data_IF_628029088189
#
_entry.id   IF_628029088189
#
_cell.length_a   1.000
_cell.length_b   1.000
_cell.length_c   1.000
_cell.angle_alpha   90.00
_cell.angle_beta   90.00
_cell.angle_gamma   90.00
#
_symmetry.space_group_name_H-M   'P 1'
#
loop_
_entity.id
_entity.type
_entity.pdbx_description
1 polymer ?
#
# COMPACT_ATOMS: atom_id res chain seq x y z
N UNK A 1 -14.03 -0.82 12.04
CA UNK A 1 -12.87 0.20 11.46
C UNK A 1 -11.74 -0.21 10.99
N UNK A 2 -11.55 0.58 9.65
CA UNK A 2 -10.10 0.44 9.35
C UNK A 2 -8.60 0.91 10.04
N UNK A 3 -8.14 -0.28 10.13
CA UNK A 3 -6.92 0.70 10.57
C UNK A 3 -5.29 1.09 10.21
N UNK A 4 -4.47 1.63 10.06
CA UNK A 4 -3.20 2.24 9.61
C UNK A 4 -2.81 0.41 9.66
N UNK A 5 -1.96 0.17 8.96
CA UNK A 5 -1.40 -0.62 8.11
C UNK A 5 -1.89 -1.75 7.38
N UNK A 6 -3.30 -1.39 7.45
CA UNK A 6 -4.03 -2.54 6.65
C UNK A 6 -3.68 -2.59 4.99
N UNK A 7 -3.78 -3.43 4.28
CA UNK A 7 -3.25 -3.61 3.00
C UNK A 7 -5.00 -3.65 2.32
N UNK A 8 -4.95 -2.99 1.32
CA UNK A 8 -6.58 -3.14 0.50
C UNK A 8 -5.28 -3.72 -0.80
N UNK A 9 -6.42 -4.40 -1.61
CA UNK A 9 -5.77 -4.92 -2.97
C UNK A 9 -6.93 -4.51 -3.51
N UNK A 10 -6.74 -3.50 -4.53
CA UNK A 10 -7.49 -2.66 -5.89
C UNK A 10 -7.21 -3.43 -7.28
N UNK A 11 -7.65 -4.01 -7.73
CA UNK A 11 -7.79 -4.67 -9.17
C UNK A 11 -8.07 -3.54 -9.92
N UNK A 12 -7.83 -2.20 -9.90
CA UNK A 12 -8.39 -1.65 -11.15
C UNK A 12 -8.08 0.00 -10.84
N UNK A 13 -6.67 -0.16 -10.04
CA UNK A 13 -6.14 1.30 -9.73
C UNK A 13 -5.76 1.96 -10.70
N UNK A 14 -6.02 3.50 -11.06
CA UNK A 14 -5.62 4.19 -11.95
C UNK A 14 -4.89 5.08 -11.50
N UNK A 15 -3.75 4.82 -11.77
CA UNK A 15 -1.81 5.59 -11.42
C UNK A 15 -2.08 6.95 -11.89
N UNK A 16 -0.93 7.53 -11.53
CA UNK A 16 -1.11 8.87 -11.96
C UNK A 16 -0.79 9.62 -13.53
N UNK A 17 -0.02 8.54 -14.39
CA UNK A 17 0.53 8.21 -15.24
C UNK A 17 -1.18 7.91 -16.40
N UNK A 18 -2.38 8.03 -15.79
CA UNK A 18 -3.18 7.31 -16.01
C UNK A 18 -3.55 5.91 -16.86
N UNK A 19 -2.79 4.99 -16.60
CA UNK A 19 -2.30 3.36 -17.04
C UNK A 19 -2.87 2.93 -15.41
N UNK A 20 -3.60 1.91 -15.35
CA UNK A 20 -4.72 1.03 -15.55
C UNK A 20 -4.02 -0.45 -14.36
N UNK A 21 -3.92 -0.65 -13.45
CA UNK A 21 -3.27 -1.96 -13.35
C UNK A 21 -3.76 -2.40 -11.46
N UNK A 22 -3.65 -3.76 -11.20
CA UNK A 22 -3.89 -4.48 -10.62
C UNK A 22 -2.52 -4.11 -8.91
N UNK A 23 -2.97 -3.48 -8.07
CA UNK A 23 -2.32 -3.46 -7.06
C UNK A 23 -2.47 -3.62 -5.51
N UNK A 24 -1.65 -3.39 -4.46
CA UNK A 24 -1.49 -3.87 -2.93
C UNK A 24 -1.47 -2.46 -3.22
N UNK A 25 -2.52 -1.93 -1.97
CA UNK A 25 -2.01 0.11 -1.66
C UNK A 25 -2.03 -0.69 0.40
N UNK A 26 -1.10 -0.14 0.89
CA UNK A 26 -1.04 -0.17 2.40
C UNK A 26 -1.68 1.28 3.19
N UNK A 27 -2.49 1.34 3.88
CA UNK A 27 -3.35 2.83 4.41
C UNK A 27 -2.36 3.07 5.66
N UNK A 28 -2.34 4.50 5.24
CA UNK A 28 -1.36 4.88 6.04
C UNK A 28 -1.89 5.95 7.27
N UNK A 29 -3.38 5.96 7.13
CA UNK A 29 -3.64 6.55 8.31
C UNK A 29 -4.75 5.70 9.17
N UNK A 30 -5.60 6.17 9.87
CA UNK A 30 -6.67 5.87 10.47
C UNK A 30 -7.89 6.73 10.38
N UNK A 31 -8.32 6.14 9.34
CA UNK A 31 -9.22 7.68 8.79
C UNK A 31 -10.62 7.61 9.61
N UNK A 32 -11.11 9.35 10.16
CA UNK A 32 -12.35 9.37 10.62
C UNK A 32 -13.39 9.00 9.30
N UNK A 33 -14.66 9.22 9.54
CA UNK A 33 -16.11 9.01 8.96
C UNK A 33 -15.89 9.56 7.61
N UNK A 34 -14.85 11.37 7.48
CA UNK A 34 -15.22 11.78 6.19
C UNK A 34 -13.49 12.07 5.96
N UNK A 35 -12.56 11.60 6.67
CA UNK A 35 -11.38 12.19 6.09
C UNK A 35 -11.20 10.68 5.22
N UNK A 36 -9.98 11.27 3.81
CA UNK A 36 -9.40 10.38 3.59
C UNK A 36 -9.00 9.15 3.75
N UNK A 37 -8.66 8.12 3.05
CA UNK A 37 -7.79 6.89 3.48
C UNK A 37 -6.52 7.29 2.46
N UNK A 38 -5.62 7.39 3.18
CA UNK A 38 -4.34 7.63 2.85
C UNK A 38 -3.80 6.58 2.28
N UNK A 39 -3.28 6.02 0.99
CA UNK A 39 -2.47 4.98 0.40
C UNK A 39 -1.21 5.22 -0.08
N UNK A 40 -0.35 3.85 -0.01
CA UNK A 40 1.11 3.69 -1.19
C UNK A 40 0.74 2.98 -1.31
N UNK A 41 1.33 2.77 -2.31
CA UNK A 41 1.37 1.31 -3.32
C UNK A 41 2.60 0.74 -2.94
N UNK A 42 2.28 -0.81 -3.02
CA UNK A 42 3.26 -1.55 -3.09
C UNK A 42 4.04 -2.30 -4.10
N UNK A 43 4.99 -3.04 -4.56
CA UNK A 43 5.68 -3.54 -5.31
C UNK A 43 6.26 -4.90 -4.89
N UNK A 44 6.55 -5.56 -5.46
CA UNK A 44 7.31 -6.84 -5.34
C UNK A 44 8.22 -6.56 -6.92
N UNK A 45 8.90 -6.17 -7.73
CA UNK A 45 9.47 -5.77 -8.63
C UNK A 45 10.68 -5.16 -8.40
N UNK A 46 11.65 -5.47 -7.98
CA UNK A 46 13.08 -5.32 -7.54
C UNK A 46 13.83 -4.26 -8.78
N UNK A 47 13.96 -3.97 -9.89
CA UNK A 47 14.56 -3.52 -10.62
C UNK A 47 16.26 -2.67 -10.10
N UNK A 48 16.09 -1.49 -10.03
CA UNK A 48 17.19 -1.27 -9.33
C UNK A 48 16.91 -0.38 -7.55
N UNK A 49 15.85 -0.81 -6.79
CA UNK A 49 15.74 -0.46 -5.71
C UNK A 49 16.53 -1.28 -4.77
N UNK A 50 16.97 -0.33 -3.59
CA UNK A 50 17.96 -1.38 -2.72
C UNK A 50 17.07 -2.15 -1.71
N UNK A 51 17.71 -3.17 -1.34
CA UNK A 51 16.71 -4.22 -0.66
C UNK A 51 17.11 -4.48 1.24
N UNK A 52 17.86 -3.26 1.61
CA UNK A 52 18.46 -2.93 2.90
C UNK A 52 17.08 -3.01 3.45
N UNK A 53 16.71 -3.60 4.87
CA UNK A 53 15.44 -3.97 5.53
C UNK A 53 15.21 -2.30 5.50
N UNK A 54 13.95 -2.25 5.91
CA UNK A 54 13.39 -0.60 6.98
C UNK A 54 13.23 0.37 5.71
N UNK A 55 13.88 1.68 6.48
CA UNK A 55 13.50 2.52 5.38
C UNK A 55 14.79 3.38 4.65
N UNK A 56 14.89 3.52 3.33
CA UNK A 56 15.74 4.03 2.10
C UNK A 56 15.49 5.18 1.66
N UNK A 57 15.38 6.23 2.51
CA UNK A 57 15.50 7.48 2.60
C UNK A 57 15.58 8.40 1.05
N UNK A 58 16.65 7.99 0.51
CA UNK A 58 17.14 8.89 -0.65
C UNK A 58 16.58 8.64 -1.78
N UNK A 59 15.74 6.97 -1.32
CA UNK A 59 14.78 6.68 -2.45
C UNK A 59 13.69 6.73 -2.59
N UNK A 60 12.99 7.13 -1.27
CA UNK A 60 11.62 7.01 -0.87
C UNK A 60 10.64 6.00 -0.74
N UNK A 61 12.01 5.42 0.15
CA UNK A 61 10.99 3.34 -0.48
C UNK A 61 11.15 2.79 1.05
N UNK A 62 10.16 2.17 1.52
CA UNK A 62 10.66 1.26 2.53
C UNK A 62 10.61 -0.41 2.45
N UNK A 63 11.78 -0.75 2.43
CA UNK A 63 11.83 -2.48 1.85
C UNK A 63 11.40 -3.36 3.05
N UNK A 64 10.44 -4.34 2.83
CA UNK A 64 10.22 -5.02 3.55
C UNK A 64 10.74 -6.62 3.00
N UNK A 65 11.19 -7.45 3.79
CA UNK A 65 11.49 -8.98 3.09
C UNK A 65 10.14 -10.10 3.18
N UNK A 66 10.25 -10.66 2.20
CA UNK A 66 9.04 -11.66 2.34
C UNK A 66 8.89 -12.48 3.19
N UNK A 67 7.51 -12.98 3.53
CA UNK A 67 7.37 -13.46 4.81
C UNK A 67 7.13 -12.88 6.17
N UNK A 68 7.49 -11.79 6.60
CA UNK A 68 7.73 -11.16 7.22
C UNK A 68 6.65 -10.32 8.17
N UNK A 69 5.39 -10.15 7.19
CA UNK A 69 4.29 -9.49 7.41
C UNK A 69 3.34 -10.20 6.48
N UNK A 70 2.18 -9.50 5.34
CA UNK A 70 1.59 -10.22 4.93
C UNK A 70 2.02 -10.43 3.68
N UNK A 71 2.95 -9.90 3.34
CA UNK A 71 4.32 -9.93 1.93
C UNK A 71 4.73 -11.46 1.65
N UNK A 72 4.16 -12.13 0.71
CA UNK A 72 4.43 -13.18 0.40
C UNK A 72 6.04 -13.42 -0.78
N UNK A 73 5.88 -11.95 -1.05
CA UNK A 73 7.54 -11.94 -1.54
C UNK A 73 8.17 -10.56 -1.40
N UNK A 74 9.59 -10.18 -1.32
CA UNK A 74 10.19 -9.15 -1.28
C UNK A 74 9.31 -7.76 -1.90
N UNK A 75 9.01 -6.74 -1.06
CA UNK A 75 7.94 -5.73 -1.44
C UNK A 75 8.58 -4.45 -1.18
N UNK A 76 8.38 -3.48 -1.63
CA UNK A 76 8.87 -2.09 -1.90
C UNK A 76 7.81 -1.14 -1.48
N UNK A 77 7.25 -0.66 -0.57
CA UNK A 77 6.67 0.57 -0.17
C UNK A 77 7.00 1.87 -0.83
N UNK A 78 6.10 2.40 -1.56
CA UNK A 78 6.69 3.67 -2.72
C UNK A 78 5.68 4.56 -1.46
N UNK A 79 7.10 5.22 -0.81
CA UNK A 79 6.87 6.83 -0.09
C UNK A 79 6.47 8.08 -0.54
N UNK A 80 7.44 8.46 -1.79
CA UNK A 80 7.01 9.45 -2.27
C UNK A 80 5.27 9.55 -3.30
N UNK A 81 4.98 8.68 -3.22
CA UNK A 81 3.41 8.99 -3.97
C UNK A 81 2.41 8.34 -3.43
N UNK A 82 1.51 9.23 -2.39
CA UNK A 82 0.06 9.52 -1.77
C UNK A 82 -1.10 9.55 -2.59
N UNK A 83 -2.09 8.48 -2.55
CA UNK A 83 -3.22 8.29 -2.76
C UNK A 83 -4.01 8.46 -1.73
N UNK A 84 -4.39 10.04 -1.70
CA UNK A 84 -5.53 10.41 -1.13
C UNK A 84 -6.83 9.46 -1.70
N UNK A 85 -7.76 8.90 -1.06
CA UNK A 85 -9.44 8.55 -1.78
C UNK A 85 -10.29 8.57 -0.85
N UNK A 86 -11.55 9.74 -1.19
CA UNK A 86 -12.73 9.39 -0.01
C UNK A 86 -13.15 8.15 -0.04
N UNK A 87 -13.68 7.85 1.77
CA UNK A 87 -14.50 7.15 2.12
C UNK A 87 -15.50 6.34 0.55
N UNK A 88 -16.15 6.92 -0.10
CA UNK A 88 -16.99 6.67 -1.11
C UNK A 88 -16.40 6.42 -2.41
N UNK A 89 -15.27 6.10 -2.40
CA UNK A 89 -14.20 5.91 -3.48
C UNK A 89 -14.23 4.16 -3.09
N UNK A 90 -14.24 4.01 -1.73
CA UNK A 90 -13.04 3.04 -1.40
C UNK A 90 -14.80 1.53 -0.46
N UNK A 91 -15.19 1.95 0.36
CA UNK A 91 -16.44 1.28 1.34
C UNK A 91 -17.07 0.62 0.58
N UNK A 92 -17.45 0.70 -0.76
CA UNK A 92 -18.63 0.32 -1.20
C UNK A 92 -18.06 -0.21 -3.02
N UNK A 93 -16.84 -0.32 -2.97
CA UNK A 93 -16.28 -0.79 -4.36
C UNK A 93 -15.70 -2.07 -4.54
N UNK A 94 -16.93 -3.20 -4.86
CA UNK A 94 -16.44 -4.69 -5.48
C UNK A 94 -14.77 -4.44 -5.74
N UNK A 95 -14.52 -3.84 -6.23
CA UNK A 95 -12.92 -4.09 -7.19
C UNK A 95 -11.85 -4.17 -6.40
N UNK A 96 -12.29 -3.64 -4.83
CA UNK A 96 -11.52 -3.27 -3.33
C UNK A 96 -11.58 -4.42 -2.57
N UNK A 97 -10.52 -4.97 -1.86
CA UNK A 97 -10.25 -5.54 -1.40
C UNK A 97 -9.90 -5.35 0.46
N UNK A 98 -9.79 -5.86 1.22
CA UNK A 98 -8.91 -6.07 2.34
C UNK A 98 -8.56 -6.86 2.81
N UNK A 99 -7.08 -7.23 2.34
CA UNK A 99 -6.26 -8.66 1.88
C UNK A 99 -5.49 -8.88 3.68
N UNK A 100 -5.36 -7.84 4.25
CA UNK A 100 -4.85 -8.28 5.35
C UNK A 100 -3.82 -6.97 6.15
N UNK A 101 -2.77 -7.14 7.09
CA UNK A 101 -2.06 -5.73 7.96
C UNK A 101 -0.68 -5.97 7.91
N UNK A 102 -0.40 -5.23 8.20
CA UNK A 102 1.47 -5.30 7.76
C UNK A 102 2.09 -5.48 9.35
N UNK A 103 1.14 -5.44 10.10
CA UNK A 103 1.23 -6.26 11.67
C UNK A 103 2.58 -7.15 11.61
N UNK A 104 3.56 -7.08 11.92
CA UNK A 104 4.45 -7.53 12.21
C UNK A 104 4.15 -9.07 13.34
N UNK A 105 4.14 -9.94 12.81
CA UNK A 105 4.38 -11.04 14.26
C UNK A 105 5.75 -10.28 15.23
N UNK A 106 6.01 -9.79 15.57
CA UNK A 106 7.43 -9.18 16.32
C UNK A 106 7.31 -10.43 17.27
#
# INVERSE_FOLDING_TARGET
>A
MQTRGAIYHHSSLVFHNGFTGKKYLVLLNTPGKKEPYLFIKATSQKKNKPSTPGCIKDRSLYFIPAGKTFFKKDTWAQLYEIYAIHPYGIDNKKEITVEGNLDVKM
#
